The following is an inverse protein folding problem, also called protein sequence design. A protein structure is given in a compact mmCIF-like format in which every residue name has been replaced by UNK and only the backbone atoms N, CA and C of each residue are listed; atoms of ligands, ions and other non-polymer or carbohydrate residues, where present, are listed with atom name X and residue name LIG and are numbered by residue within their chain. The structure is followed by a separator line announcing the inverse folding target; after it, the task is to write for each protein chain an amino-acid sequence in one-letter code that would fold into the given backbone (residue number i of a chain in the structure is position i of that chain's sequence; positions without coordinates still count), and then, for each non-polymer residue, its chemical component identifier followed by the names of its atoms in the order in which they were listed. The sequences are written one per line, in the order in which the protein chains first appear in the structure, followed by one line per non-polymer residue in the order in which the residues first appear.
data_IF_224797243394
#
_entry.id   IF_224797243394
#
_cell.length_a   1.000
_cell.length_b   1.000
_cell.length_c   1.000
_cell.angle_alpha   90.00
_cell.angle_beta   90.00
_cell.angle_gamma   90.00
#
_symmetry.space_group_name_H-M   'P 1'
#
loop_
_entity.id
_entity.type
_entity.pdbx_description
1 polymer ?
#
# COMPACT_ATOMS: atom_id res chain seq x y z
N UNK A 1 15.41 3.85 -11.95
CA UNK A 1 16.68 3.42 -11.01
C UNK A 1 17.28 2.37 -11.14
N UNK A 2 16.81 0.88 -11.39
CA UNK A 2 17.35 -0.09 -11.11
C UNK A 2 17.92 -0.21 -12.83
N UNK A 3 17.01 0.21 -13.78
CA UNK A 3 17.31 0.04 -15.17
C UNK A 3 18.79 0.61 -15.41
N UNK A 4 18.76 2.34 -14.74
CA UNK A 4 19.55 2.64 -15.29
C UNK A 4 21.04 2.54 -14.49
N UNK A 5 21.07 1.10 -13.88
CA UNK A 5 22.20 1.12 -12.21
C UNK A 5 22.72 0.30 -13.12
N UNK A 6 23.73 -0.28 -14.03
CA UNK A 6 24.31 -1.85 -14.87
C UNK A 6 24.70 -2.35 -13.27
N UNK A 7 24.75 -3.90 -13.43
CA UNK A 7 25.39 -4.92 -12.51
C UNK A 7 24.16 -4.65 -11.20
N UNK A 8 23.11 -4.14 -11.07
CA UNK A 8 22.07 -4.19 -10.15
C UNK A 8 22.13 -5.80 -9.35
N UNK A 9 22.34 -5.51 -8.41
CA UNK A 9 21.95 -7.17 -7.59
C UNK A 9 21.09 -6.93 -6.55
N UNK A 10 18.95 -6.91 -6.41
CA UNK A 10 18.52 -6.72 -5.48
C UNK A 10 18.79 -7.06 -4.12
N UNK A 11 19.02 -6.58 -3.00
CA UNK A 11 18.80 -6.96 -1.50
C UNK A 11 18.24 -6.10 -0.79
N UNK A 12 17.46 -6.76 0.68
CA UNK A 12 16.65 -6.08 1.67
C UNK A 12 17.53 -5.17 2.15
N UNK A 13 16.81 -4.14 1.64
CA UNK A 13 17.09 -2.30 2.04
C UNK A 13 18.07 -1.76 1.45
N UNK A 14 17.97 -2.50 0.20
CA UNK A 14 19.62 -1.75 -0.62
C UNK A 14 19.67 -0.34 -0.63
N UNK A 15 20.68 0.60 -1.39
CA UNK A 15 20.77 2.03 -1.21
C UNK A 15 19.46 2.31 -2.02
N UNK A 16 19.27 2.01 -3.54
CA UNK A 16 17.83 2.10 -4.30
C UNK A 16 17.09 2.07 -3.63
N UNK A 17 16.31 0.99 -3.31
CA UNK A 17 15.44 1.16 -2.43
C UNK A 17 14.89 1.77 -1.17
N UNK A 18 16.08 1.92 -0.28
CA UNK A 18 16.18 3.29 0.78
C UNK A 18 15.86 4.89 -0.25
N UNK A 19 16.62 5.19 -1.29
CA UNK A 19 16.48 6.30 -2.02
C UNK A 19 14.76 6.41 -3.04
N UNK A 20 14.34 4.99 -3.29
CA UNK A 20 12.48 5.06 -3.78
C UNK A 20 11.98 5.72 -2.59
N UNK A 21 12.10 4.91 -1.23
CA UNK A 21 11.08 5.45 -0.52
C UNK A 21 11.04 6.83 -0.19
N UNK A 22 12.66 7.26 0.11
CA UNK A 22 12.68 9.25 0.31
C UNK A 22 11.81 9.89 -1.03
N UNK A 23 12.38 9.13 -2.39
CA UNK A 23 11.93 10.28 -3.60
C UNK A 23 10.20 9.78 -3.59
N UNK A 24 9.77 8.68 -3.16
CA UNK A 24 8.45 8.64 -3.08
C UNK A 24 7.72 9.62 -2.26
N UNK A 25 8.34 9.83 -1.07
CA UNK A 25 7.37 10.74 -0.14
C UNK A 25 7.56 11.96 -0.35
N UNK A 26 8.29 12.42 -1.63
CA UNK A 26 8.93 13.97 -1.66
C UNK A 26 7.84 13.99 -3.02
N UNK A 27 7.86 13.39 -3.92
CA UNK A 27 6.68 13.72 -4.70
C UNK A 27 5.54 13.68 -4.19
N UNK A 28 5.23 12.33 -3.49
CA UNK A 28 3.80 12.72 -2.95
C UNK A 28 3.78 14.18 -1.83
N UNK A 29 4.46 14.52 -1.68
CA UNK A 29 3.89 15.68 -0.62
C UNK A 29 3.90 16.67 -1.67
N UNK A 30 4.82 17.06 -2.87
CA UNK A 30 4.85 17.87 -4.15
C UNK A 30 3.57 17.77 -4.51
N UNK A 31 3.32 16.74 -5.28
CA UNK A 31 1.42 16.66 -5.61
C UNK A 31 0.21 17.30 -4.82
N UNK A 32 0.26 16.87 -3.16
CA UNK A 32 -0.57 17.11 -2.64
C UNK A 32 -0.09 18.71 -2.04
N UNK A 33 0.58 19.43 -1.79
CA UNK A 33 0.79 20.67 -2.00
C UNK A 33 0.67 21.43 -2.91
N UNK A 34 -0.01 21.20 -4.25
CA UNK A 34 -0.39 21.90 -5.43
C UNK A 34 -1.75 21.31 -5.55
N UNK A 35 -2.29 20.95 -4.76
CA UNK A 35 -3.56 20.36 -4.52
C UNK A 35 -4.03 18.65 -5.62
N UNK A 36 -2.72 18.51 -5.66
CA UNK A 36 -3.62 17.45 -6.48
C UNK A 36 -4.07 16.06 -5.73
N UNK A 37 -5.05 15.71 -6.40
CA UNK A 37 -5.23 14.33 -5.55
C UNK A 37 -4.19 12.38 -6.27
N UNK A 38 -3.78 11.88 -5.31
CA UNK A 38 -2.79 11.14 -5.82
C UNK A 38 -3.23 9.70 -5.34
N UNK A 39 -2.65 8.80 -6.06
CA UNK A 39 -3.19 7.32 -5.59
C UNK A 39 -1.30 6.66 -5.59
N UNK A 40 -1.32 6.26 -4.54
CA UNK A 40 -0.09 5.90 -3.68
C UNK A 40 -0.47 4.27 -3.63
N UNK A 41 0.44 3.61 -4.29
CA UNK A 41 0.56 1.68 -4.32
C UNK A 41 1.96 1.52 -3.61
N UNK A 42 1.66 0.58 -3.25
CA UNK A 42 3.10 0.24 -2.66
C UNK A 42 2.71 -1.27 -1.63
N UNK A 43 3.61 -2.29 -1.04
CA UNK A 43 3.29 -3.51 -0.17
C UNK A 43 3.44 -2.56 1.05
N UNK A 44 3.21 -1.68 1.65
CA UNK A 44 3.01 -1.16 3.04
C UNK A 44 3.07 -1.49 4.30
N UNK A 45 4.66 -1.76 4.82
CA UNK A 45 4.88 -2.15 6.14
C UNK A 45 4.94 -1.08 7.47
N UNK A 46 3.98 -0.97 8.06
CA UNK A 46 3.53 -0.19 9.14
C UNK A 46 5.02 0.66 9.85
N UNK A 47 6.02 -0.20 10.25
CA UNK A 47 7.09 0.75 10.53
C UNK A 47 7.90 1.71 9.86
N UNK A 48 7.74 1.41 7.99
CA UNK A 48 8.48 2.22 7.41
C UNK A 48 7.82 3.55 6.99
N UNK A 49 5.87 3.36 6.83
CA UNK A 49 5.09 3.86 5.90
C UNK A 49 4.64 5.00 7.41
N UNK A 50 4.08 4.26 7.88
CA UNK A 50 3.28 5.19 8.86
C UNK A 50 4.10 6.42 9.18
N UNK A 51 5.36 6.61 9.65
CA UNK A 51 6.20 8.24 9.90
C UNK A 51 6.24 9.03 8.91
N UNK A 52 5.99 8.16 7.50
CA UNK A 52 5.80 9.33 6.66
C UNK A 52 4.89 9.76 6.03
N UNK A 53 3.47 8.76 6.11
CA UNK A 53 1.91 9.13 5.51
C UNK A 53 1.46 10.14 6.83
N UNK A 54 2.11 10.18 8.02
CA UNK A 54 0.93 11.13 9.10
C UNK A 54 1.15 12.53 8.97
N UNK A 55 2.71 12.85 8.26
CA UNK A 55 2.56 14.38 7.87
C UNK A 55 2.03 14.87 7.25
N UNK A 56 1.40 13.89 5.79
CA UNK A 56 0.67 13.94 4.60
C UNK A 56 -0.91 14.14 5.15
N UNK A 57 -1.32 13.60 6.24
CA UNK A 57 -2.45 14.19 7.14
C UNK A 57 -2.78 15.58 6.84
N UNK A 58 -2.00 16.40 7.66
CA UNK A 58 -1.93 17.95 7.36
C UNK A 58 -2.49 18.48 5.83
N UNK A 59 -1.97 17.78 5.12
CA UNK A 59 -2.06 18.68 3.83
C UNK A 59 -3.14 17.36 2.68
N UNK A 60 -3.74 16.28 3.43
CA UNK A 60 -4.46 15.88 2.42
C UNK A 60 -5.34 15.24 3.13
N UNK A 61 -6.77 14.21 2.72
CA UNK A 61 -7.61 13.61 3.37
C UNK A 61 -7.04 12.33 3.32
N UNK A 62 -6.41 11.14 3.72
CA UNK A 62 -5.75 9.96 3.21
C UNK A 62 -7.26 9.04 3.63
N UNK A 63 -7.04 7.79 2.81
CA UNK A 63 -7.77 6.74 2.55
C UNK A 63 -6.83 5.57 2.50
N UNK A 64 -7.21 4.22 3.14
CA UNK A 64 -6.03 2.89 3.14
C UNK A 64 -7.17 2.13 1.77
N UNK A 65 -7.04 1.76 0.95
CA UNK A 65 -7.42 0.65 0.41
C UNK A 65 -6.27 -0.14 0.67
N UNK A 66 -6.77 -1.15 1.34
CA UNK A 66 -5.62 -2.53 1.92
C UNK A 66 -6.06 -3.77 1.48
N UNK A 67 -5.48 -3.98 0.34
CA UNK A 67 -5.41 -5.74 -1.15
C UNK A 67 -4.92 -6.73 0.61
N UNK A 68 -5.72 -7.49 0.62
CA UNK A 68 -5.55 -8.99 1.23
C UNK A 68 -5.54 -10.40 0.33
N UNK A 69 -4.75 -11.63 0.92
CA UNK A 69 -5.11 -12.46 0.34
C UNK A 69 -4.42 -13.65 1.53
N UNK A 70 -5.24 -14.63 1.09
CA UNK A 70 -4.39 -16.03 2.48
C UNK A 70 -2.97 -16.04 2.20
N UNK A 71 -2.20 -16.41 3.07
CA UNK A 71 -0.64 -16.79 3.03
C UNK A 71 -0.28 -17.48 2.26
N UNK A 72 -0.77 -18.37 2.04
CA UNK A 72 -0.73 -19.52 0.73
C UNK A 72 -0.82 -19.09 -0.35
N UNK A 73 -1.61 -18.64 -0.79
CA UNK A 73 -2.15 -18.17 -1.97
C UNK A 73 -0.70 -16.53 -2.05
N UNK A 74 -0.61 -15.91 -1.59
CA UNK A 74 0.37 -14.84 -1.51
C UNK A 74 1.72 -15.11 -1.86
N UNK A 75 2.11 -16.62 -1.19
CA UNK A 75 3.65 -17.16 -1.01
C UNK A 75 3.89 -18.01 -2.92
N UNK A 76 2.48 -18.51 -2.79
CA UNK A 76 2.35 -19.38 -4.15
C UNK A 76 2.58 -17.79 -5.80
N UNK A 77 1.63 -17.00 -5.59
CA UNK A 77 2.11 -15.79 -6.12
C UNK A 77 3.60 -15.27 -6.32
N UNK A 78 4.45 -14.91 -5.24
CA UNK A 78 5.56 -14.43 -4.88
C UNK A 78 6.39 -15.33 -5.76
N UNK A 79 6.31 -16.73 -5.35
CA UNK A 79 7.00 -17.70 -6.23
C UNK A 79 7.10 -18.08 -7.68
N UNK A 80 5.63 -17.82 -8.53
CA UNK A 80 5.56 -17.50 -9.74
C UNK A 80 5.84 -16.33 -10.01
N UNK A 81 5.61 -14.90 -9.45
CA UNK A 81 6.37 -13.80 -10.01
C UNK A 81 7.66 -13.95 -10.25
N UNK A 82 8.19 -14.85 -9.29
CA UNK A 82 9.57 -14.27 -9.19
C UNK A 82 10.67 -15.36 -10.64
N UNK A 83 9.85 -16.33 -10.87
CA UNK A 83 10.19 -17.20 -12.04
C UNK A 83 9.36 -16.57 -13.20
N UNK A 84 8.80 -16.22 -13.73
CA UNK A 84 7.73 -15.81 -14.67
C UNK A 84 8.14 -14.28 -15.25
N UNK A 85 8.57 -13.63 -14.08
CA UNK A 85 8.15 -11.83 -14.49
C UNK A 85 9.63 -11.22 -14.18
N UNK A 86 10.76 -11.17 -15.28
CA UNK A 86 12.42 -10.48 -15.34
C UNK A 86 12.14 -9.11 -14.72
N UNK A 87 11.04 -8.35 -14.53
CA UNK A 87 11.37 -7.10 -13.59
C UNK A 87 11.19 -7.38 -12.26
N UNK A 88 10.70 -8.48 -11.70
CA UNK A 88 11.35 -8.96 -10.31
C UNK A 88 13.08 -9.20 -10.06
N UNK A 89 13.66 -9.14 -11.44
CA UNK A 89 14.96 -9.53 -10.59
C UNK A 89 15.64 -7.83 -9.87
N UNK A 90 14.41 -6.93 -10.41
CA UNK A 90 14.68 -5.36 -9.59
C UNK A 90 14.26 -5.50 -7.57
N UNK A 91 13.84 -7.07 -7.53
CA UNK A 91 12.89 -7.10 -6.00
C UNK A 91 14.12 -7.70 -5.41
N UNK A 92 14.03 -8.34 -4.34
CA UNK A 92 14.94 -8.93 -3.39
C UNK A 92 14.24 -10.38 -3.35
N UNK A 93 13.08 -10.56 -3.91
CA UNK A 93 12.53 -11.93 -4.08
C UNK A 93 12.83 -13.49 -3.48
N UNK A 94 14.42 -13.46 -4.01
CA UNK A 94 15.02 -14.90 -3.80
C UNK A 94 15.39 -15.19 -2.43
N UNK A 95 16.20 -13.57 -2.04
CA UNK A 95 16.19 -13.44 -0.28
C UNK A 95 15.01 -13.68 0.88
N UNK A 96 13.66 -12.80 0.01
CA UNK A 96 12.74 -13.42 0.99
C UNK A 96 12.38 -14.54 0.93
N UNK A 97 12.01 -15.21 -0.48
CA UNK A 97 11.89 -16.78 -0.29
C UNK A 97 12.51 -17.67 0.26
N UNK A 98 13.92 -17.68 0.28
CA UNK A 98 14.84 -18.24 1.42
C UNK A 98 14.67 -17.97 2.38
N UNK A 99 14.43 -16.61 3.46
CA UNK A 99 13.78 -16.54 4.40
C UNK A 99 12.81 -17.19 4.96
N UNK A 100 11.80 -16.82 3.85
CA UNK A 100 10.51 -17.55 4.23
C UNK A 100 10.78 -18.95 5.22
N UNK A 101 11.63 -19.58 3.49
CA UNK A 101 11.51 -21.34 3.73
C UNK A 101 12.50 -21.30 4.92
N UNK A 102 13.29 -20.80 5.50
CA UNK A 102 13.62 -21.09 6.27
C UNK A 102 13.55 -20.56 8.14
N UNK A 103 12.14 -19.85 8.07
CA UNK A 103 11.24 -19.62 8.96
C UNK A 103 11.64 -17.72 9.71
N UNK A 104 12.95 -17.74 9.48
CA UNK A 104 13.35 -16.46 9.73
C UNK A 104 11.93 -15.41 9.24
N UNK A 105 11.75 -15.06 8.51
CA UNK A 105 10.42 -13.55 7.92
C UNK A 105 9.38 -14.54 7.20
N UNK A 106 8.33 -15.67 7.94
CA UNK A 106 7.07 -15.46 7.76
C UNK A 106 6.24 -14.74 6.94
N UNK A 107 5.74 -15.34 6.07
CA UNK A 107 4.51 -14.43 5.42
C UNK A 107 4.12 -13.25 6.14
N UNK A 108 3.44 -14.26 7.19
CA UNK A 108 2.27 -13.85 8.58
C UNK A 108 3.05 -12.54 9.29
N UNK A 109 4.41 -12.41 8.94
CA UNK A 109 5.35 -10.70 9.75
C UNK A 109 4.82 -10.00 8.68
N UNK A 110 4.37 -9.68 8.06
CA UNK A 110 3.85 -8.44 7.61
C UNK A 110 2.62 -7.98 8.50
N UNK A 111 3.12 -6.65 8.68
CA UNK A 111 2.50 -5.78 9.70
C UNK A 111 1.19 -4.38 8.81
N UNK A 112 0.35 -4.70 8.75
CA UNK A 112 -0.74 -3.56 8.04
C UNK A 112 -0.08 -1.85 8.47
N UNK A 113 -0.75 -0.95 7.55
CA UNK A 113 -0.53 0.45 8.32
C UNK A 113 -1.37 0.50 9.02
N UNK A 114 -1.39 0.87 10.39
CA UNK A 114 -2.19 1.47 11.37
C UNK A 114 -2.32 3.04 11.38
N UNK A 115 -3.41 3.47 10.80
CA UNK A 115 -3.81 4.74 10.76
C UNK A 115 -4.77 5.21 11.15
N UNK A 116 -4.88 6.22 11.79
CA UNK A 116 -6.72 6.43 12.02
C UNK A 116 -7.55 7.55 10.76
N UNK A 117 -7.80 6.26 9.94
CA UNK A 117 -8.00 6.90 8.66
C UNK A 117 -9.13 5.59 7.80
N UNK A 118 -10.30 6.65 7.12
CA UNK A 118 -10.47 5.18 6.56
C UNK A 118 -9.89 4.57 5.78
N UNK A 119 -10.55 2.51 6.10
CA UNK A 119 -9.79 1.91 5.53
C UNK A 119 -10.86 0.91 4.96
N UNK A 120 -10.37 0.36 3.67
CA UNK A 120 -11.21 -0.40 2.88
C UNK A 120 -10.60 -1.69 2.64
N UNK A 121 -10.99 -3.41 2.88
CA UNK A 121 -10.64 -4.23 3.36
C UNK A 121 -10.88 -4.83 1.98
N UNK A 122 -9.72 -4.98 0.86
CA UNK A 122 -10.33 -5.93 -0.20
C UNK A 122 -9.25 -7.42 -0.31
N UNK A 123 -10.52 -8.62 -0.40
CA UNK A 123 -9.83 -9.32 -0.71
C UNK A 123 -9.81 -9.40 -1.97
N UNK A 124 -8.59 -10.63 -2.33
CA UNK A 124 -7.91 -10.37 -3.65
C UNK A 124 -7.35 -11.54 -3.90
N UNK A 125 -7.80 -12.86 -3.21
CA UNK A 125 -7.93 -14.14 -3.25
C UNK A 125 -8.56 -14.74 -5.30
N UNK A 126 -9.97 -14.21 -5.10
CA UNK A 126 -10.08 -14.09 -6.91
C UNK A 126 -10.99 -12.94 -7.00
N UNK A 127 -10.89 -12.33 -7.67
CA UNK A 127 -10.99 -11.07 -8.38
C UNK A 127 -11.14 -9.74 -7.51
N UNK A 128 -11.81 -9.02 -7.27
CA UNK A 128 -11.62 -8.06 -6.10
C UNK A 128 -13.09 -8.51 -5.17
N UNK A 129 -12.71 -8.38 -3.66
CA UNK A 129 -13.84 -8.61 -2.93
C UNK A 129 -14.30 -7.20 -2.03
N UNK A 130 -14.58 -6.02 -1.80
CA UNK A 130 -15.61 -5.92 -2.86
C UNK A 130 -15.00 -5.28 -4.42
N UNK A 131 -16.05 -5.07 -5.05
CA UNK A 131 -15.41 -4.93 -6.30
C UNK A 131 -15.14 -3.75 -6.65
N UNK A 132 -14.82 -3.31 -7.89
CA UNK A 132 -14.06 -2.45 -8.56
C UNK A 132 -14.55 -1.18 -8.17
N UNK A 133 -15.92 -0.83 -8.54
CA UNK A 133 -16.56 0.00 -8.66
C UNK A 133 -17.28 0.49 -7.20
N UNK A 134 -17.05 -0.73 -5.95
CA UNK A 134 -17.17 -0.02 -4.61
C UNK A 134 -15.80 0.42 -4.18
N UNK A 135 -14.32 0.12 -4.43
CA UNK A 135 -13.10 0.42 -4.54
C UNK A 135 -13.07 2.17 -4.64
N UNK A 136 -13.70 2.21 -5.82
CA UNK A 136 -13.40 3.36 -6.73
C UNK A 136 -13.96 4.49 -6.22
N UNK A 137 -15.76 4.29 -6.10
CA UNK A 137 -16.63 5.07 -5.03
C UNK A 137 -15.92 5.44 -3.81
N UNK A 138 -15.05 4.17 -2.77
CA UNK A 138 -14.49 4.94 -1.65
C UNK A 138 -13.51 5.53 -2.09
N UNK A 139 -12.59 5.30 -2.81
CA UNK A 139 -11.63 6.17 -2.70
C UNK A 139 -12.05 7.95 -3.08
N UNK A 140 -13.23 7.56 -4.13
CA UNK A 140 -13.33 9.41 -4.60
C UNK A 140 -14.40 9.80 -3.57
N UNK A 141 -14.73 9.34 -2.44
CA UNK A 141 -15.69 10.47 -1.67
C UNK A 141 -14.95 11.71 -1.47
N UNK A 142 -15.87 12.35 -0.84
CA UNK A 142 -15.04 13.92 -0.82
C UNK A 142 -14.99 13.96 0.68
N UNK A 143 -14.31 14.85 1.57
CA UNK A 143 -14.20 14.67 3.05
C UNK A 143 -15.20 15.23 3.60
N UNK A 144 -16.27 15.84 2.70
CA UNK A 144 -17.30 16.41 3.13
C UNK A 144 -18.73 15.61 3.12
N UNK A 145 -18.35 14.84 2.47
CA UNK A 145 -19.57 13.82 2.34
C UNK A 145 -19.80 13.08 3.51
N UNK A 146 -18.77 12.91 4.46
CA UNK A 146 -18.98 12.37 5.72
C UNK A 146 -19.36 12.74 7.00
N UNK A 147 -19.70 14.26 6.67
CA UNK A 147 -20.45 14.95 7.60
C UNK A 147 -21.78 14.85 7.59
N UNK A 148 -22.66 15.05 6.56
CA UNK A 148 -24.21 14.78 6.13
C UNK A 148 -24.66 13.93 6.33
N UNK A 149 -23.85 12.30 6.45
CA UNK A 149 -24.33 11.26 6.82
C UNK A 149 -24.34 10.92 8.73
N UNK A 150 -23.49 11.85 9.22
CA UNK A 150 -23.69 11.57 10.33
C UNK A 150 -24.85 12.54 11.54
N UNK A 151 -25.17 13.85 10.63
CA UNK A 151 -25.82 14.64 11.10
C UNK A 151 -27.48 14.15 10.40
N UNK A 152 -27.82 13.39 10.28
CA UNK A 152 -29.29 12.67 9.99
C UNK A 152 -29.50 11.88 11.07
N UNK A 153 -29.77 12.27 12.29
CA UNK A 153 -30.27 11.67 13.85
C UNK A 153 -31.90 12.63 13.85
N UNK A 154 -32.87 12.35 13.43
CA UNK A 154 -34.09 12.50 13.61
C UNK A 154 -34.27 14.01 14.25
N UNK A 155 -34.86 14.63 13.78
CA UNK A 155 -35.69 15.83 14.41
C UNK A 155 -37.07 14.78 14.67
N UNK A 156 -37.39 15.39 16.08
CA UNK A 156 -38.80 15.07 16.56
C UNK A 156 -40.15 15.79 16.14
N UNK A 157 -40.70 15.61 14.90
CA UNK A 157 -41.89 16.15 14.75
C UNK A 157 -43.17 16.76 16.37
N UNK A 158 -42.94 17.75 16.65
CA UNK A 158 -44.41 18.34 17.13
C UNK A 158 -45.18 18.61 16.02
#
# INVERSE_FOLDING_TARGET
MVHSTPGFEASAGDPLTRRTLTVFFDVLATLLRAGVTVVAEAAFQDKLWRPNLEPLGEIAAIRVVRCTVGTGVAHERIVRRARENAHRAAHADRDLLRAIADGERPIESWVPISLDVPTLIVDTTDGYKPCIEDITSFAGQSPTDRRERTGMTRRPTR
#
